data_IF_467331702837
#
_entry.id   IF_467331702837
#
_cell.length_a   1.000
_cell.length_b   1.000
_cell.length_c   1.000
_cell.angle_alpha   90.00
_cell.angle_beta   90.00
_cell.angle_gamma   90.00
#
_symmetry.space_group_name_H-M   'P 1'
#
loop_
_entity.id
_entity.type
_entity.pdbx_description
1 polymer ?
2 non-polymer ?
3 non-polymer ?
4 water ?
#
# COMPACT_ATOMS: atom_id res chain seq x y z
N UNK A 1 -18.58 -16.67 7.57
CA UNK A 1 -17.25 -16.86 6.97
C UNK A 1 -17.46 -17.50 5.59
N UNK A 2 -16.48 -17.29 4.70
CA UNK A 2 -16.62 -17.67 3.30
C UNK A 2 -15.29 -18.37 3.04
N UNK A 3 -15.28 -19.46 2.27
CA UNK A 3 -14.03 -20.06 1.89
C UNK A 3 -13.83 -19.72 0.40
N UNK A 4 -12.58 -19.57 -0.03
CA UNK A 4 -12.33 -19.25 -1.43
C UNK A 4 -11.19 -20.07 -1.99
N UNK A 5 -11.24 -20.30 -3.29
CA UNK A 5 -10.16 -20.98 -4.01
C UNK A 5 -9.84 -20.09 -5.17
N UNK A 6 -8.54 -19.99 -5.51
CA UNK A 6 -8.10 -19.13 -6.61
C UNK A 6 -6.91 -19.72 -7.30
N UNK A 7 -6.98 -19.75 -8.62
CA UNK A 7 -5.84 -20.16 -9.44
C UNK A 7 -5.34 -18.98 -10.21
N UNK A 8 -4.04 -18.85 -10.36
CA UNK A 8 -3.50 -17.66 -11.02
C UNK A 8 -2.12 -17.88 -11.54
N UNK A 9 -1.49 -16.79 -11.98
CA UNK A 9 -0.12 -16.85 -12.50
C UNK A 9 0.66 -15.62 -12.09
N UNK A 10 1.98 -15.75 -11.99
CA UNK A 10 2.82 -14.59 -11.58
C UNK A 10 3.16 -13.72 -12.81
N UNK A 11 3.83 -12.60 -12.62
CA UNK A 11 4.39 -11.87 -13.78
C UNK A 11 5.37 -12.68 -14.63
N UNK A 12 5.94 -13.73 -14.02
CA UNK A 12 6.93 -14.61 -14.69
C UNK A 12 6.26 -15.90 -15.25
N UNK A 13 4.93 -15.90 -15.25
CA UNK A 13 4.13 -17.02 -15.80
C UNK A 13 4.24 -18.33 -15.00
N UNK A 14 4.59 -18.25 -13.71
CA UNK A 14 4.48 -19.43 -12.85
C UNK A 14 3.08 -19.49 -12.23
N UNK A 15 2.61 -20.67 -11.87
CA UNK A 15 1.22 -20.85 -11.33
C UNK A 15 1.20 -20.50 -9.85
N UNK A 16 0.07 -20.01 -9.34
CA UNK A 16 -0.13 -19.81 -7.94
C UNK A 16 -1.46 -20.42 -7.66
N UNK A 17 -1.63 -20.91 -6.43
CA UNK A 17 -2.90 -21.54 -6.08
C UNK A 17 -3.16 -21.04 -4.68
N UNK A 18 -4.37 -20.55 -4.40
CA UNK A 18 -4.63 -19.92 -3.12
C UNK A 18 -5.89 -20.43 -2.48
N UNK A 19 -5.82 -20.77 -1.21
CA UNK A 19 -7.05 -21.14 -0.48
C UNK A 19 -7.21 -20.10 0.59
N UNK A 20 -8.45 -19.67 0.84
CA UNK A 20 -8.66 -18.51 1.68
C UNK A 20 -9.88 -18.63 2.57
N UNK A 21 -9.88 -17.87 3.65
CA UNK A 21 -11.08 -17.72 4.46
C UNK A 21 -11.29 -16.23 4.62
N UNK A 22 -12.55 -15.78 4.61
CA UNK A 22 -12.93 -14.39 4.64
C UNK A 22 -13.99 -14.20 5.71
N UNK A 23 -13.93 -13.07 6.44
CA UNK A 23 -14.93 -12.71 7.43
C UNK A 23 -15.49 -11.32 7.13
N UNK A 24 -16.76 -11.26 6.75
CA UNK A 24 -17.41 -10.02 6.39
C UNK A 24 -17.36 -9.10 7.61
N UNK A 25 -17.05 -7.82 7.42
CA UNK A 25 -17.09 -6.86 8.54
C UNK A 25 -18.49 -6.63 9.06
N UNK A 26 -19.49 -6.88 8.21
CA UNK A 26 -20.83 -6.33 8.76
C UNK A 26 -21.24 -4.81 9.48
N UNK A 27 -20.42 -4.08 8.72
CA UNK A 27 -20.47 -2.62 8.73
C UNK A 27 -20.35 -2.14 7.31
N UNK A 28 -21.14 -1.12 7.01
CA UNK A 28 -21.12 -0.43 5.73
C UNK A 28 -21.06 1.08 5.95
N UNK A 29 -20.52 1.79 4.97
CA UNK A 29 -20.45 3.25 4.93
C UNK A 29 -20.81 3.72 3.53
N UNK A 30 -21.04 5.02 3.41
CA UNK A 30 -21.36 5.68 2.12
C UNK A 30 -22.47 4.99 1.34
N UNK A 31 -23.50 4.53 2.07
CA UNK A 31 -24.57 3.80 1.42
C UNK A 31 -25.51 4.73 0.72
N UNK A 32 -25.69 4.48 -0.59
CA UNK A 32 -26.58 5.27 -1.44
C UNK A 32 -27.28 4.27 -2.37
N UNK A 33 -28.09 4.80 -3.29
CA UNK A 33 -28.73 3.96 -4.30
C UNK A 33 -27.67 3.31 -5.21
N UNK A 34 -26.48 3.92 -5.27
CA UNK A 34 -25.37 3.40 -6.07
C UNK A 34 -24.78 2.11 -5.53
N UNK A 35 -24.66 2.01 -4.20
CA UNK A 35 -23.95 0.90 -3.59
C UNK A 35 -23.49 1.34 -2.20
N UNK A 36 -22.45 0.69 -1.69
CA UNK A 36 -21.96 0.99 -0.36
C UNK A 36 -20.51 0.57 -0.31
N UNK A 37 -19.77 1.22 0.61
CA UNK A 37 -18.44 0.78 0.99
C UNK A 37 -18.61 -0.22 2.14
N UNK A 38 -17.86 -1.31 2.04
CA UNK A 38 -17.82 -2.30 3.12
C UNK A 38 -16.45 -2.98 3.13
N UNK A 39 -16.35 -4.18 3.71
CA UNK A 39 -15.09 -4.93 3.61
C UNK A 39 -15.11 -6.25 4.33
N UNK A 40 -13.93 -6.89 4.34
CA UNK A 40 -13.78 -8.18 5.01
C UNK A 40 -12.34 -8.42 5.42
N UNK A 41 -12.16 -9.33 6.39
CA UNK A 41 -10.83 -9.71 6.77
C UNK A 41 -10.53 -10.93 5.92
N UNK A 42 -9.36 -10.98 5.34
CA UNK A 42 -9.04 -12.06 4.40
C UNK A 42 -7.74 -12.79 4.85
N UNK A 43 -7.88 -14.09 5.09
CA UNK A 43 -6.73 -14.98 5.40
C UNK A 43 -6.46 -15.88 4.18
N UNK A 44 -5.20 -15.99 3.79
CA UNK A 44 -4.86 -16.68 2.55
C UNK A 44 -3.71 -17.64 2.74
N UNK A 45 -3.83 -18.82 2.15
CA UNK A 45 -2.70 -19.72 2.12
C UNK A 45 -2.38 -19.91 0.60
N UNK A 46 -1.15 -19.62 0.16
CA UNK A 46 -0.88 -19.62 -1.30
C UNK A 46 0.26 -20.54 -1.54
N UNK A 47 0.13 -21.36 -2.59
CA UNK A 47 1.29 -22.11 -3.07
C UNK A 47 1.76 -21.46 -4.38
N UNK A 48 3.07 -21.33 -4.50
CA UNK A 48 3.73 -20.67 -5.62
C UNK A 48 4.58 -21.70 -6.28
N UNK A 49 4.31 -22.00 -7.54
CA UNK A 49 5.11 -22.89 -8.35
C UNK A 49 6.56 -22.40 -8.37
N UNK A 50 7.50 -23.35 -8.37
CA UNK A 50 8.93 -23.00 -8.34
C UNK A 50 9.32 -22.34 -9.64
N UNK A 51 10.52 -21.76 -9.68
CA UNK A 51 11.01 -21.15 -10.89
C UNK A 51 12.53 -21.20 -10.77
N UNK A 52 13.25 -20.23 -11.30
CA UNK A 52 14.68 -20.39 -11.22
C UNK A 52 15.33 -19.95 -9.90
N UNK A 53 14.58 -19.28 -9.02
CA UNK A 53 15.11 -18.95 -7.67
C UNK A 53 14.79 -19.88 -6.51
N UNK A 54 13.51 -20.29 -6.39
CA UNK A 54 13.08 -21.31 -5.43
C UNK A 54 12.33 -22.47 -6.08
N UNK A 55 12.34 -23.64 -5.43
CA UNK A 55 11.38 -24.69 -5.75
C UNK A 55 10.06 -24.13 -5.24
N UNK A 56 9.02 -24.96 -5.15
CA UNK A 56 7.71 -24.47 -4.71
C UNK A 56 7.77 -23.91 -3.31
N UNK A 57 7.00 -22.86 -3.07
CA UNK A 57 7.00 -22.15 -1.78
C UNK A 57 5.54 -21.87 -1.33
N UNK A 58 5.38 -21.47 -0.08
CA UNK A 58 4.03 -21.25 0.48
C UNK A 58 4.04 -19.89 1.16
N UNK A 59 2.92 -19.21 1.17
CA UNK A 59 2.81 -17.98 1.92
C UNK A 59 1.51 -17.99 2.73
N UNK A 60 1.55 -17.35 3.88
CA UNK A 60 0.37 -17.16 4.72
C UNK A 60 0.20 -15.65 4.77
N UNK A 61 -1.00 -15.18 4.49
CA UNK A 61 -1.22 -13.74 4.47
C UNK A 61 -2.54 -13.37 5.15
N UNK A 62 -2.61 -12.14 5.61
CA UNK A 62 -3.78 -11.64 6.26
C UNK A 62 -3.95 -10.15 5.94
N UNK A 63 -5.15 -9.75 5.51
CA UNK A 63 -5.42 -8.38 5.08
C UNK A 63 -6.83 -7.94 5.40
N UNK A 64 -6.98 -6.67 5.84
CA UNK A 64 -8.28 -6.02 5.72
C UNK A 64 -8.45 -5.70 4.25
N UNK A 65 -9.65 -5.96 3.73
CA UNK A 65 -9.93 -5.70 2.32
C UNK A 65 -11.20 -4.84 2.24
N UNK A 66 -11.09 -3.65 1.66
CA UNK A 66 -12.25 -2.75 1.45
C UNK A 66 -12.96 -3.16 0.17
N UNK A 67 -14.28 -3.02 0.16
CA UNK A 67 -15.06 -3.44 -0.99
C UNK A 67 -16.01 -2.35 -1.29
N UNK A 68 -16.08 -1.94 -2.54
CA UNK A 68 -17.26 -1.17 -2.92
C UNK A 68 -18.22 -2.09 -3.67
N UNK A 69 -19.43 -2.25 -3.16
CA UNK A 69 -20.37 -3.20 -3.72
C UNK A 69 -21.47 -2.37 -4.32
N UNK A 70 -21.66 -2.48 -5.63
CA UNK A 70 -22.70 -1.76 -6.31
C UNK A 70 -24.08 -2.43 -6.11
N UNK A 71 -25.16 -1.64 -6.11
CA UNK A 71 -26.52 -2.19 -5.97
C UNK A 71 -26.81 -3.34 -6.97
N UNK A 72 -27.62 -4.30 -6.53
CA UNK A 72 -28.02 -5.37 -7.44
C UNK A 72 -28.95 -6.26 -6.65
N UNK A 73 -29.42 -7.31 -7.32
CA UNK A 73 -30.25 -8.30 -6.69
C UNK A 73 -29.53 -9.63 -6.82
N UNK A 74 -29.81 -10.42 -7.85
CA UNK A 74 -29.16 -11.72 -7.91
C UNK A 74 -27.67 -11.59 -8.24
N UNK A 75 -27.25 -10.43 -8.78
CA UNK A 75 -25.82 -10.11 -9.04
C UNK A 75 -25.43 -8.70 -8.60
N UNK A 76 -24.45 -8.60 -7.68
CA UNK A 76 -23.91 -7.29 -7.29
C UNK A 76 -22.45 -7.20 -7.75
N UNK A 77 -22.14 -6.37 -8.74
CA UNK A 77 -20.74 -6.11 -9.07
C UNK A 77 -20.03 -5.47 -7.92
N UNK A 78 -18.71 -5.74 -7.79
CA UNK A 78 -17.94 -5.13 -6.70
C UNK A 78 -16.52 -4.88 -7.16
N UNK A 79 -15.88 -3.91 -6.54
CA UNK A 79 -14.42 -3.77 -6.68
C UNK A 79 -13.80 -3.81 -5.28
N UNK A 80 -12.56 -4.28 -5.17
CA UNK A 80 -11.98 -4.35 -3.85
C UNK A 80 -10.49 -3.94 -3.88
N UNK A 81 -9.98 -3.55 -2.71
CA UNK A 81 -8.56 -3.14 -2.54
C UNK A 81 -8.17 -3.35 -1.12
N UNK A 82 -6.94 -3.83 -0.87
CA UNK A 82 -6.61 -3.97 0.50
C UNK A 82 -5.11 -3.98 0.60
N UNK A 83 -4.65 -3.83 1.83
CA UNK A 83 -3.25 -3.92 2.15
C UNK A 83 -3.12 -4.83 3.34
N UNK A 84 -2.22 -5.78 3.25
CA UNK A 84 -1.99 -6.66 4.39
C UNK A 84 -0.55 -7.06 4.58
N UNK A 85 -0.36 -8.20 5.25
CA UNK A 85 0.97 -8.70 5.57
C UNK A 85 1.01 -10.17 5.17
N UNK A 86 2.19 -10.66 4.79
CA UNK A 86 2.40 -12.03 4.32
C UNK A 86 3.74 -12.54 4.83
N UNK A 87 3.80 -13.84 5.12
CA UNK A 87 5.02 -14.53 5.49
C UNK A 87 5.22 -15.67 4.51
N UNK A 88 6.37 -15.69 3.83
CA UNK A 88 6.69 -16.75 2.89
C UNK A 88 7.56 -17.81 3.57
N UNK A 89 7.51 -19.01 3.03
CA UNK A 89 8.28 -20.14 3.56
C UNK A 89 9.76 -20.04 3.19
N UNK A 90 10.13 -19.13 2.29
CA UNK A 90 11.57 -18.85 2.01
C UNK A 90 11.70 -17.47 1.40
N UNK A 91 12.91 -17.01 1.12
CA UNK A 91 13.10 -15.67 0.56
C UNK A 91 13.16 -15.70 -0.96
N UNK A 92 13.29 -16.88 -1.56
CA UNK A 92 13.28 -17.01 -3.02
C UNK A 92 12.04 -17.76 -3.45
N UNK A 93 11.27 -17.17 -4.35
CA UNK A 93 9.96 -17.71 -4.74
C UNK A 93 9.87 -17.51 -6.25
N UNK A 94 9.49 -18.57 -6.96
CA UNK A 94 9.40 -18.53 -8.40
C UNK A 94 10.75 -18.10 -8.94
N UNK A 95 10.76 -17.11 -9.82
CA UNK A 95 11.99 -16.55 -10.36
C UNK A 95 12.51 -15.38 -9.51
N UNK A 96 11.97 -15.16 -8.31
CA UNK A 96 12.17 -13.89 -7.59
C UNK A 96 12.96 -14.05 -6.28
N UNK A 97 13.89 -13.12 -6.02
CA UNK A 97 14.54 -13.08 -4.72
C UNK A 97 13.89 -11.95 -3.95
N UNK A 98 13.01 -12.32 -3.03
CA UNK A 98 12.27 -11.34 -2.24
C UNK A 98 13.09 -10.62 -1.16
N UNK A 99 14.22 -11.22 -0.79
CA UNK A 99 15.07 -10.62 0.25
C UNK A 99 14.66 -11.04 1.64
N UNK A 100 13.37 -10.89 1.92
CA UNK A 100 12.80 -11.26 3.21
C UNK A 100 11.62 -12.24 3.03
N UNK A 101 11.40 -13.07 4.05
CA UNK A 101 10.24 -13.94 4.20
C UNK A 101 9.00 -13.07 4.46
N UNK A 102 9.14 -12.07 5.31
CA UNK A 102 8.04 -11.16 5.63
C UNK A 102 7.89 -10.05 4.57
N UNK A 103 6.64 -9.82 4.16
CA UNK A 103 6.36 -8.92 3.05
C UNK A 103 4.99 -8.31 3.23
N UNK A 104 4.76 -7.15 2.58
CA UNK A 104 3.42 -6.57 2.55
C UNK A 104 2.67 -7.26 1.42
N UNK A 105 1.35 -7.22 1.48
CA UNK A 105 0.48 -7.73 0.43
C UNK A 105 -0.38 -6.56 -0.01
N UNK A 106 -0.27 -6.11 -1.27
CA UNK A 106 -1.15 -5.07 -1.83
C UNK A 106 -2.02 -5.70 -2.88
N UNK A 107 -3.34 -5.49 -2.81
CA UNK A 107 -4.22 -6.19 -3.72
C UNK A 107 -5.34 -5.31 -4.25
N UNK A 108 -5.76 -5.58 -5.47
CA UNK A 108 -7.03 -5.06 -6.04
C UNK A 108 -7.79 -6.19 -6.68
N UNK A 109 -9.07 -5.99 -6.95
CA UNK A 109 -9.88 -7.07 -7.44
C UNK A 109 -11.24 -6.50 -7.89
N UNK A 110 -11.97 -7.31 -8.63
CA UNK A 110 -13.32 -6.97 -9.08
C UNK A 110 -14.07 -8.28 -9.32
N UNK A 111 -15.37 -8.28 -9.10
CA UNK A 111 -16.14 -9.43 -9.51
C UNK A 111 -17.61 -9.28 -9.32
N UNK A 112 -18.29 -10.43 -9.20
CA UNK A 112 -19.74 -10.46 -9.07
C UNK A 112 -20.10 -11.22 -7.81
N UNK A 113 -20.98 -10.62 -7.02
CA UNK A 113 -21.48 -11.35 -5.89
C UNK A 113 -22.93 -11.77 -6.15
N UNK A 114 -23.21 -13.06 -5.96
CA UNK A 114 -24.53 -13.65 -6.24
C UNK A 114 -25.46 -13.63 -5.06
N UNK A 115 -26.75 -13.84 -5.31
CA UNK A 115 -27.78 -13.79 -4.29
C UNK A 115 -27.61 -14.86 -3.21
N UNK A 116 -27.10 -16.02 -3.61
CA UNK A 116 -26.81 -17.08 -2.65
C UNK A 116 -25.55 -16.85 -1.82
N UNK A 117 -24.96 -15.66 -1.95
CA UNK A 117 -23.76 -15.34 -1.21
C UNK A 117 -22.43 -15.80 -1.80
N UNK A 118 -22.47 -16.53 -2.92
CA UNK A 118 -21.22 -16.90 -3.56
C UNK A 118 -20.73 -15.73 -4.40
N UNK A 119 -19.45 -15.76 -4.73
CA UNK A 119 -18.89 -14.74 -5.58
C UNK A 119 -17.81 -15.32 -6.48
N UNK A 120 -17.56 -14.63 -7.59
CA UNK A 120 -16.51 -14.96 -8.52
C UNK A 120 -15.84 -13.66 -8.96
N UNK A 121 -14.55 -13.70 -9.27
CA UNK A 121 -13.89 -12.45 -9.61
C UNK A 121 -12.47 -12.68 -10.02
N UNK A 122 -11.78 -11.58 -10.27
CA UNK A 122 -10.37 -11.56 -10.53
C UNK A 122 -9.65 -10.73 -9.47
N UNK A 123 -8.40 -11.08 -9.24
CA UNK A 123 -7.61 -10.40 -8.21
C UNK A 123 -6.21 -10.16 -8.80
N UNK A 124 -5.60 -9.03 -8.50
CA UNK A 124 -4.16 -8.87 -8.76
C UNK A 124 -3.53 -8.55 -7.40
N UNK A 125 -2.51 -9.31 -6.99
CA UNK A 125 -1.89 -9.13 -5.69
C UNK A 125 -0.40 -8.99 -5.88
N UNK A 126 0.19 -8.02 -5.18
CA UNK A 126 1.66 -7.85 -5.21
C UNK A 126 2.28 -7.94 -3.83
N UNK A 127 3.44 -8.57 -3.75
CA UNK A 127 4.10 -8.74 -2.48
C UNK A 127 5.50 -8.16 -2.56
N UNK A 128 5.87 -7.29 -1.64
CA UNK A 128 7.27 -6.78 -1.58
C UNK A 128 7.52 -6.19 -0.20
N UNK A 129 8.73 -5.70 0.07
CA UNK A 129 9.09 -5.33 1.44
C UNK A 129 9.41 -3.82 1.61
N UNK A 130 9.03 -3.04 0.60
CA UNK A 130 9.21 -1.59 0.56
C UNK A 130 10.67 -1.16 0.64
N UNK A 131 11.56 -2.01 0.15
CA UNK A 131 13.01 -1.70 0.07
C UNK A 131 13.79 -2.03 1.32
N UNK A 132 13.08 -2.63 2.26
CA UNK A 132 13.57 -2.88 3.61
C UNK A 132 14.52 -4.08 3.70
N UNK A 133 14.48 -4.96 2.71
CA UNK A 133 15.52 -5.95 2.61
C UNK A 133 15.80 -6.23 1.14
N UNK A 134 17.01 -5.91 0.70
CA UNK A 134 17.41 -6.12 -0.72
C UNK A 134 17.53 -7.61 -1.02
N UNK A 135 17.39 -8.05 -2.28
CA UNK A 135 17.10 -7.20 -3.44
C UNK A 135 15.60 -6.86 -3.65
N UNK A 136 14.74 -7.29 -2.72
CA UNK A 136 13.30 -6.92 -2.85
C UNK A 136 12.74 -7.05 -4.26
N UNK A 137 12.80 -8.25 -4.86
CA UNK A 137 12.39 -8.37 -6.25
C UNK A 137 10.86 -8.17 -6.40
N UNK A 138 10.14 -8.39 -5.31
CA UNK A 138 8.66 -8.46 -5.30
C UNK A 138 8.17 -9.67 -6.11
N UNK A 139 6.92 -10.05 -5.93
CA UNK A 139 6.29 -11.04 -6.82
C UNK A 139 4.78 -10.75 -6.83
N UNK A 140 4.11 -11.23 -7.87
CA UNK A 140 2.70 -10.89 -8.08
C UNK A 140 1.95 -12.15 -8.39
N UNK A 141 0.64 -12.12 -8.15
CA UNK A 141 -0.26 -13.22 -8.51
C UNK A 141 -1.50 -12.57 -9.16
N UNK A 142 -1.81 -12.98 -10.39
CA UNK A 142 -3.01 -12.52 -11.11
C UNK A 142 -3.96 -13.70 -11.25
N UNK A 143 -5.12 -13.64 -10.57
CA UNK A 143 -5.90 -14.86 -10.37
C UNK A 143 -7.41 -14.72 -10.60
N UNK A 144 -8.07 -15.85 -10.83
CA UNK A 144 -9.50 -15.94 -10.87
C UNK A 144 -9.86 -16.64 -9.56
N UNK A 145 -10.91 -16.18 -8.88
CA UNK A 145 -11.27 -16.74 -7.56
C UNK A 145 -12.75 -17.06 -7.51
N UNK A 146 -13.09 -18.03 -6.65
CA UNK A 146 -14.46 -18.40 -6.38
C UNK A 146 -14.56 -18.51 -4.87
N UNK A 147 -15.64 -17.97 -4.33
CA UNK A 147 -15.83 -17.94 -2.91
C UNK A 147 -17.26 -18.43 -2.58
N UNK A 148 -17.41 -19.19 -1.50
CA UNK A 148 -18.72 -19.80 -1.14
C UNK A 148 -18.91 -19.57 0.35
N UNK A 149 -20.09 -19.13 0.80
CA UNK A 149 -20.33 -18.90 2.24
C UNK A 149 -20.25 -20.24 2.99
N UNK A 150 -19.76 -20.27 4.23
CA UNK A 150 -19.64 -21.59 4.91
C UNK A 150 -20.36 -21.66 6.24
N UNK B 1 -3.08 25.97 5.02
CA UNK B 1 -2.10 25.12 4.32
C UNK B 1 -0.78 25.26 5.10
N UNK B 2 0.10 24.27 4.97
CA UNK B 2 1.42 24.27 5.59
C UNK B 2 2.44 24.02 4.48
N UNK B 3 3.62 24.63 4.58
CA UNK B 3 4.71 24.33 3.67
C UNK B 3 5.73 23.49 4.44
N UNK B 4 6.37 22.54 3.77
CA UNK B 4 7.39 21.75 4.46
C UNK B 4 8.66 21.56 3.65
N UNK B 5 9.73 21.24 4.35
CA UNK B 5 11.00 20.96 3.70
C UNK B 5 11.51 19.67 4.32
N UNK B 6 12.11 18.79 3.52
CA UNK B 6 12.63 17.55 4.07
C UNK B 6 13.92 17.16 3.39
N UNK B 7 14.92 16.77 4.18
CA UNK B 7 16.19 16.30 3.64
C UNK B 7 16.35 14.85 4.03
N UNK B 8 16.77 14.01 3.07
CA UNK B 8 16.78 12.61 3.29
C UNK B 8 17.85 11.90 2.49
N UNK B 9 17.83 10.59 2.60
CA UNK B 9 18.69 9.71 1.77
C UNK B 9 17.94 8.47 1.32
N UNK B 10 18.35 7.90 0.19
CA UNK B 10 17.76 6.65 -0.29
C UNK B 10 18.43 5.45 0.33
N UNK B 11 17.89 4.27 0.02
CA UNK B 11 18.51 3.01 0.43
C UNK B 11 19.89 2.79 -0.16
N UNK B 12 20.21 3.55 -1.21
CA UNK B 12 21.49 3.46 -1.91
C UNK B 12 22.39 4.63 -1.46
N UNK B 13 21.99 5.32 -0.39
CA UNK B 13 22.73 6.46 0.18
C UNK B 13 22.85 7.69 -0.73
N UNK B 14 21.90 7.90 -1.64
CA UNK B 14 21.91 9.14 -2.46
C UNK B 14 21.04 10.16 -1.72
N UNK B 15 21.31 11.44 -1.85
CA UNK B 15 20.53 12.45 -1.15
C UNK B 15 19.18 12.71 -1.81
N UNK B 16 18.17 13.09 -1.02
CA UNK B 16 16.89 13.51 -1.55
C UNK B 16 16.53 14.79 -0.83
N UNK B 17 15.80 15.65 -1.51
CA UNK B 17 15.36 16.94 -0.90
C UNK B 17 13.93 17.13 -1.37
N UNK B 18 13.02 17.44 -0.45
CA UNK B 18 11.62 17.52 -0.79
C UNK B 18 11.02 18.83 -0.28
N UNK B 19 10.27 19.51 -1.12
CA UNK B 19 9.44 20.64 -0.73
C UNK B 19 7.96 20.28 -0.89
N UNK B 20 7.10 20.75 0.01
CA UNK B 20 5.78 20.14 0.09
C UNK B 20 4.77 21.15 0.53
N UNK B 21 3.52 20.97 0.11
CA UNK B 21 2.40 21.74 0.70
C UNK B 21 1.42 20.70 1.27
N UNK B 22 0.82 21.00 2.42
CA UNK B 22 -0.12 20.13 3.12
C UNK B 22 -1.38 20.89 3.48
N UNK B 23 -2.54 20.24 3.39
CA UNK B 23 -3.79 20.87 3.76
C UNK B 23 -4.49 19.93 4.74
N UNK B 24 -4.62 20.37 5.99
CA UNK B 24 -5.32 19.59 7.01
C UNK B 24 -6.75 19.25 6.60
N UNK B 25 -7.20 18.04 6.93
CA UNK B 25 -8.58 17.64 6.59
C UNK B 25 -9.69 18.32 7.40
N UNK B 26 -9.37 18.78 8.61
CA UNK B 26 -10.38 19.46 9.43
C UNK B 26 -11.53 18.48 9.75
N UNK B 27 -11.14 17.29 10.18
CA UNK B 27 -12.05 16.20 10.47
C UNK B 27 -11.32 15.42 11.52
N UNK B 28 -12.04 14.92 12.52
CA UNK B 28 -11.50 14.06 13.58
C UNK B 28 -12.31 12.76 13.62
N UNK B 29 -11.64 11.65 13.91
CA UNK B 29 -12.33 10.40 14.08
C UNK B 29 -11.78 9.69 15.30
N UNK B 30 -12.63 8.87 15.91
CA UNK B 30 -12.29 8.10 17.08
C UNK B 30 -11.59 8.94 18.15
N UNK B 31 -12.06 10.16 18.38
CA UNK B 31 -11.45 11.02 19.38
C UNK B 31 -11.72 10.48 20.78
N UNK B 32 -10.62 10.27 21.53
CA UNK B 32 -10.68 9.88 22.94
C UNK B 32 -9.67 10.74 23.68
N UNK B 33 -9.52 10.49 24.97
CA UNK B 33 -8.54 11.20 25.76
C UNK B 33 -7.11 10.87 25.21
N UNK B 34 -6.97 9.73 24.54
CA UNK B 34 -5.68 9.29 23.97
C UNK B 34 -5.25 10.20 22.81
N UNK B 35 -6.23 10.66 22.02
CA UNK B 35 -5.96 11.42 20.81
C UNK B 35 -7.05 11.23 19.77
N UNK B 36 -6.70 11.47 18.51
CA UNK B 36 -7.69 11.38 17.43
C UNK B 36 -7.05 10.92 16.12
N UNK B 37 -7.83 10.27 15.30
CA UNK B 37 -7.43 10.01 13.92
C UNK B 37 -7.88 11.21 13.10
N UNK B 38 -6.96 11.70 12.28
CA UNK B 38 -7.25 12.79 11.37
C UNK B 38 -6.37 12.60 10.10
N UNK B 39 -6.08 13.67 9.38
CA UNK B 39 -5.15 13.55 8.23
C UNK B 39 -4.97 14.86 7.48
N UNK B 40 -4.30 14.75 6.34
CA UNK B 40 -4.03 15.90 5.49
C UNK B 40 -3.78 15.44 4.04
N UNK B 41 -4.00 16.35 3.09
CA UNK B 41 -3.60 16.13 1.71
C UNK B 41 -2.17 16.66 1.57
N UNK B 42 -1.28 15.91 0.93
CA UNK B 42 0.12 16.31 0.85
C UNK B 42 0.58 16.32 -0.62
N UNK B 43 1.08 17.47 -1.09
CA UNK B 43 1.64 17.56 -2.45
C UNK B 43 3.14 17.73 -2.21
N UNK B 44 3.98 16.97 -2.92
CA UNK B 44 5.41 17.03 -2.71
C UNK B 44 6.18 17.19 -4.00
N UNK B 45 7.28 17.92 -3.92
CA UNK B 45 8.21 17.96 -5.04
C UNK B 45 9.54 17.49 -4.47
N UNK B 46 10.13 16.45 -5.09
CA UNK B 46 11.34 15.82 -4.56
C UNK B 46 12.38 15.84 -5.64
N UNK B 47 13.57 16.27 -5.27
CA UNK B 47 14.69 16.15 -6.14
C UNK B 47 15.52 14.95 -5.65
N UNK B 48 15.90 14.09 -6.59
CA UNK B 48 16.68 12.88 -6.29
C UNK B 48 18.07 12.97 -6.91
N UNK B 49 19.09 13.03 -6.05
CA UNK B 49 20.46 13.15 -6.52
C UNK B 49 20.94 11.89 -7.22
N UNK B 50 21.58 12.06 -8.39
CA UNK B 50 22.01 10.93 -9.23
C UNK B 50 23.55 10.74 -9.14
N UNK B 55 22.34 13.92 -13.99
CA UNK B 55 21.70 12.62 -13.66
C UNK B 55 20.63 12.73 -12.57
N UNK B 56 20.41 13.94 -12.05
CA UNK B 56 19.38 14.17 -11.05
C UNK B 56 18.00 14.10 -11.67
N UNK B 57 17.03 13.69 -10.86
CA UNK B 57 15.67 13.52 -11.35
C UNK B 57 14.68 14.10 -10.31
N UNK B 58 13.45 14.29 -10.73
CA UNK B 58 12.46 15.04 -9.98
C UNK B 58 11.21 14.17 -9.89
N UNK B 59 10.46 14.27 -8.81
CA UNK B 59 9.12 13.65 -8.77
C UNK B 59 8.08 14.60 -8.23
N UNK B 60 6.87 14.48 -8.73
CA UNK B 60 5.77 15.20 -8.14
C UNK B 60 4.87 14.13 -7.56
N UNK B 61 4.44 14.32 -6.32
CA UNK B 61 3.60 13.30 -5.72
C UNK B 61 2.37 13.93 -5.02
N UNK B 62 1.33 13.14 -4.82
CA UNK B 62 0.17 13.61 -4.05
C UNK B 62 -0.44 12.43 -3.29
N UNK B 63 -0.79 12.64 -2.03
CA UNK B 63 -1.26 11.56 -1.14
C UNK B 63 -2.25 12.11 -0.15
N UNK B 64 -3.28 11.30 0.13
CA UNK B 64 -4.02 11.44 1.37
C UNK B 64 -3.12 10.81 2.42
N UNK B 65 -2.89 11.53 3.51
CA UNK B 65 -2.04 11.03 4.58
C UNK B 65 -2.87 10.98 5.86
N UNK B 66 -3.01 9.77 6.41
CA UNK B 66 -3.67 9.56 7.70
C UNK B 66 -2.75 9.85 8.87
N UNK B 67 -3.32 10.41 9.95
CA UNK B 67 -2.50 10.82 11.08
C UNK B 67 -3.23 10.46 12.33
N UNK B 68 -2.56 9.73 13.20
CA UNK B 68 -3.04 9.61 14.56
C UNK B 68 -2.28 10.59 15.43
N UNK B 69 -3.01 11.55 15.98
CA UNK B 69 -2.46 12.66 16.74
C UNK B 69 -2.75 12.42 18.20
N UNK B 70 -1.72 12.19 18.98
CA UNK B 70 -1.88 11.99 20.43
C UNK B 70 -2.21 13.33 21.12
N UNK B 71 -3.00 13.30 22.19
CA UNK B 71 -3.33 14.49 22.99
C UNK B 71 -2.10 15.26 23.55
N UNK B 72 -2.23 16.57 23.72
CA UNK B 72 -1.14 17.37 24.31
C UNK B 72 -1.50 18.84 24.19
N UNK B 73 -0.64 19.73 24.69
CA UNK B 73 -0.88 21.17 24.65
C UNK B 73 0.17 21.79 23.69
N UNK B 74 1.36 22.13 24.18
CA UNK B 74 2.34 22.78 23.32
C UNK B 74 3.07 21.80 22.36
N UNK B 75 3.07 20.50 22.70
CA UNK B 75 3.61 19.39 21.85
C UNK B 75 2.56 18.26 21.80
N UNK B 76 2.18 17.83 20.59
CA UNK B 76 1.35 16.64 20.37
C UNK B 76 2.15 15.67 19.50
N UNK B 77 2.56 14.52 20.02
CA UNK B 77 3.13 13.48 19.18
C UNK B 77 2.15 12.94 18.17
N UNK B 78 2.69 12.44 17.05
CA UNK B 78 1.80 11.86 16.03
C UNK B 78 2.53 10.80 15.23
N UNK B 79 1.76 9.88 14.67
CA UNK B 79 2.30 8.96 13.71
C UNK B 79 1.43 9.13 12.44
N UNK B 80 1.98 8.83 11.27
CA UNK B 80 1.25 9.03 10.02
C UNK B 80 1.51 7.89 9.06
N UNK B 81 0.56 7.66 8.17
CA UNK B 81 0.70 6.67 7.09
C UNK B 81 -0.20 7.05 5.95
N UNK B 82 0.29 6.84 4.74
CA UNK B 82 -0.48 7.21 3.59
C UNK B 82 -0.06 6.41 2.39
N UNK B 83 -0.96 6.34 1.41
CA UNK B 83 -0.61 5.89 0.09
C UNK B 83 -1.02 6.95 -0.89
N UNK B 84 -0.14 7.25 -1.82
CA UNK B 84 -0.55 8.21 -2.87
C UNK B 84 0.05 7.83 -4.21
N UNK B 85 0.21 8.82 -5.07
CA UNK B 85 0.72 8.57 -6.42
C UNK B 85 1.81 9.60 -6.72
N UNK B 86 2.75 9.24 -7.60
CA UNK B 86 3.91 10.10 -7.87
C UNK B 86 4.22 9.92 -9.36
N UNK B 87 4.69 10.98 -10.02
CA UNK B 87 5.20 10.84 -11.38
C UNK B 87 6.65 11.29 -11.37
N UNK B 88 7.56 10.46 -11.90
CA UNK B 88 8.99 10.83 -11.96
C UNK B 88 9.34 11.42 -13.31
N UNK B 89 10.34 12.31 -13.31
CA UNK B 89 10.79 12.93 -14.56
C UNK B 89 11.59 11.99 -15.46
N UNK B 90 12.00 10.83 -14.94
CA UNK B 90 12.64 9.77 -15.80
C UNK B 90 12.53 8.44 -15.05
N UNK B 91 12.74 7.31 -15.74
CA UNK B 91 12.55 6.01 -15.06
C UNK B 91 13.82 5.54 -14.33
N UNK B 92 14.94 6.17 -14.62
CA UNK B 92 16.20 5.85 -13.94
C UNK B 92 16.49 6.93 -12.87
N UNK B 93 16.28 6.61 -11.60
CA UNK B 93 16.43 7.60 -10.54
C UNK B 93 17.45 6.98 -9.60
N UNK B 94 18.48 7.76 -9.23
CA UNK B 94 19.55 7.19 -8.40
C UNK B 94 20.14 5.98 -9.11
N UNK B 95 20.33 4.86 -8.38
CA UNK B 95 20.85 3.63 -8.99
C UNK B 95 19.75 2.74 -9.51
N UNK B 96 18.49 3.23 -9.49
CA UNK B 96 17.31 2.36 -9.61
C UNK B 96 16.68 2.53 -10.97
N UNK B 97 16.01 1.48 -11.45
CA UNK B 97 15.22 1.55 -12.66
C UNK B 97 13.77 1.26 -12.28
N UNK B 98 12.94 2.30 -12.23
CA UNK B 98 11.56 2.14 -11.73
C UNK B 98 10.66 1.52 -12.82
N UNK B 99 11.13 1.54 -14.07
CA UNK B 99 10.39 0.97 -15.22
C UNK B 99 9.34 1.93 -15.71
N UNK B 100 8.55 2.51 -14.80
CA UNK B 100 7.61 3.55 -15.19
C UNK B 100 7.86 4.89 -14.51
N UNK B 101 7.36 5.93 -15.15
CA UNK B 101 7.33 7.29 -14.57
C UNK B 101 6.34 7.30 -13.41
N UNK B 102 5.15 6.73 -13.64
CA UNK B 102 4.09 6.76 -12.65
C UNK B 102 4.32 5.67 -11.65
N UNK B 103 4.27 5.99 -10.35
CA UNK B 103 4.48 4.99 -9.31
C UNK B 103 3.56 5.28 -8.14
N UNK B 104 3.34 4.31 -7.25
CA UNK B 104 2.67 4.59 -5.97
C UNK B 104 3.68 5.21 -4.99
N UNK B 105 3.18 5.96 -4.00
CA UNK B 105 3.97 6.50 -2.93
C UNK B 105 3.43 5.87 -1.64
N UNK B 106 4.20 5.01 -0.96
CA UNK B 106 3.74 4.44 0.33
C UNK B 106 4.57 5.10 1.38
N UNK B 107 3.95 5.61 2.46
CA UNK B 107 4.76 6.31 3.48
C UNK B 107 4.29 6.04 4.90
N UNK B 108 5.25 6.12 5.80
CA UNK B 108 4.98 6.21 7.23
C UNK B 108 5.80 7.31 7.88
N UNK B 109 5.39 7.78 9.04
CA UNK B 109 6.15 8.86 9.61
C UNK B 109 5.78 9.05 11.06
N UNK B 110 6.59 9.82 11.77
CA UNK B 110 6.31 10.12 13.19
C UNK B 110 6.88 11.48 13.51
N UNK B 111 6.26 12.20 14.43
CA UNK B 111 6.86 13.46 14.82
C UNK B 111 6.16 14.18 15.93
N UNK B 112 6.43 15.47 16.05
CA UNK B 112 5.82 16.29 17.11
C UNK B 112 5.16 17.51 16.47
N UNK B 113 3.90 17.76 16.80
CA UNK B 113 3.28 19.00 16.33
C UNK B 113 3.31 19.98 17.49
N UNK B 114 3.71 21.22 17.23
CA UNK B 114 3.84 22.24 18.29
C UNK B 114 2.59 23.11 18.35
N UNK B 115 2.42 23.85 19.46
CA UNK B 115 1.22 24.66 19.61
C UNK B 115 1.14 25.79 18.61
N UNK B 116 2.28 26.25 18.09
CA UNK B 116 2.21 27.27 17.02
C UNK B 116 1.94 26.70 15.60
N UNK B 117 1.51 25.45 15.52
CA UNK B 117 1.13 24.82 14.23
C UNK B 117 2.30 24.17 13.47
N UNK B 118 3.53 24.40 13.94
CA UNK B 118 4.71 23.81 13.28
C UNK B 118 4.89 22.36 13.68
N UNK B 119 5.58 21.59 12.86
CA UNK B 119 5.89 20.23 13.23
C UNK B 119 7.24 19.80 12.68
N UNK B 120 7.81 18.79 13.31
CA UNK B 120 9.10 18.19 12.94
C UNK B 120 8.94 16.67 13.06
N UNK B 121 9.63 15.92 12.21
CA UNK B 121 9.45 14.51 12.34
C UNK B 121 10.35 13.79 11.37
N UNK B 122 10.16 12.48 11.33
CA UNK B 122 10.91 11.62 10.43
C UNK B 122 9.89 10.90 9.54
N UNK B 123 10.31 10.57 8.33
CA UNK B 123 9.43 9.93 7.37
C UNK B 123 10.21 8.90 6.58
N UNK B 124 9.59 7.75 6.28
CA UNK B 124 10.11 6.74 5.36
C UNK B 124 9.12 6.60 4.20
N UNK B 125 9.58 6.82 2.95
CA UNK B 125 8.67 6.78 1.80
C UNK B 125 9.25 5.82 0.80
N UNK B 126 8.39 4.98 0.23
CA UNK B 126 8.81 4.03 -0.78
C UNK B 126 7.98 4.24 -2.06
N UNK B 127 8.66 4.26 -3.21
CA UNK B 127 7.93 4.40 -4.45
C UNK B 127 8.17 3.16 -5.33
N UNK B 128 7.10 2.54 -5.83
CA UNK B 128 7.21 1.50 -6.86
C UNK B 128 5.87 1.29 -7.56
N UNK B 129 5.76 0.32 -8.45
CA UNK B 129 4.57 0.27 -9.31
C UNK B 129 3.79 -1.05 -9.16
N UNK B 130 4.13 -1.86 -8.14
CA UNK B 130 3.45 -3.13 -7.85
C UNK B 130 3.59 -4.18 -8.94
N UNK B 131 4.72 -4.11 -9.64
CA UNK B 131 5.02 -5.03 -10.71
C UNK B 131 4.27 -4.74 -11.98
N UNK B 132 3.60 -3.59 -12.05
CA UNK B 132 2.93 -3.19 -13.31
C UNK B 132 3.88 -2.84 -14.49
N UNK B 133 5.12 -2.45 -14.17
CA UNK B 133 6.09 -2.22 -15.24
C UNK B 133 7.49 -2.59 -14.77
N UNK B 134 8.05 -3.60 -15.39
CA UNK B 134 9.36 -4.13 -15.04
C UNK B 134 10.47 -3.13 -15.39
N UNK B 135 11.62 -3.14 -14.70
CA UNK B 135 11.91 -4.03 -13.59
C UNK B 135 11.39 -3.55 -12.23
N UNK B 136 10.61 -2.47 -12.20
CA UNK B 136 10.03 -1.98 -10.93
C UNK B 136 11.02 -2.08 -9.76
N UNK B 137 12.19 -1.42 -9.84
CA UNK B 137 13.24 -1.55 -8.80
C UNK B 137 12.80 -0.85 -7.49
N UNK B 138 11.97 0.19 -7.63
CA UNK B 138 11.51 0.95 -6.49
C UNK B 138 12.62 1.86 -5.97
N UNK B 139 12.28 2.82 -5.13
CA UNK B 139 13.31 3.66 -4.54
C UNK B 139 12.72 4.18 -3.26
N UNK B 140 13.56 4.45 -2.28
CA UNK B 140 13.05 4.93 -1.00
C UNK B 140 13.69 6.23 -0.60
N UNK B 141 13.03 6.96 0.30
CA UNK B 141 13.64 8.16 0.85
C UNK B 141 13.39 8.13 2.35
N UNK B 142 14.46 8.19 3.14
CA UNK B 142 14.36 8.26 4.63
C UNK B 142 14.78 9.65 5.09
N UNK B 143 13.87 10.41 5.70
CA UNK B 143 14.05 11.85 5.77
C UNK B 143 13.64 12.46 7.11
N UNK B 144 14.18 13.64 7.39
CA UNK B 144 13.80 14.48 8.49
C UNK B 144 13.04 15.65 7.86
N UNK B 145 11.86 15.99 8.38
CA UNK B 145 11.05 17.08 7.79
C UNK B 145 10.72 18.12 8.81
N UNK B 146 10.43 19.34 8.32
CA UNK B 146 9.92 20.45 9.12
C UNK B 146 8.79 21.13 8.35
N UNK B 147 7.72 21.46 9.04
CA UNK B 147 6.54 22.02 8.43
C UNK B 147 6.13 23.28 9.21
N UNK B 148 5.65 24.29 8.51
CA UNK B 148 5.25 25.57 9.11
C UNK B 148 3.94 26.03 8.46
N UNK B 149 2.98 26.48 9.25
CA UNK B 149 1.69 26.91 8.65
C UNK B 149 1.93 28.18 7.84
N UNK B 150 1.23 28.36 6.73
CA UNK B 150 1.45 29.54 5.90
C UNK B 150 0.16 30.30 5.70
#
# INVERSE_FOLDING_TARGET
>A
ADVSAAVGATGQSGMTYRLGLSWDWDKSWWQTSTGRLTGYWDAGYTYWEGGDEGAGKHSLSFAPVFVYEFAGDSIKPFIEAGIGVAAFSGTRVGDQNLGSSLNFEDRIGAGLKFANGQSVGVRAIHYSNAGLKQPNDGIESYSLFYKIPI
>B
ADVSAAVGATGQSGMTYRLGLSWDWDKSWWQTSTGRLTGYWDAGYTYWEGGDEGAGKHSLSFAPVFVYEFAGDSIKPFIEAGIGVAAFSGTRVGDQNLGSSLNFEDRIGAGLKFANGQSVGVRAIHYSNAGLKQPNDGIESYSLFYKIPI
#
